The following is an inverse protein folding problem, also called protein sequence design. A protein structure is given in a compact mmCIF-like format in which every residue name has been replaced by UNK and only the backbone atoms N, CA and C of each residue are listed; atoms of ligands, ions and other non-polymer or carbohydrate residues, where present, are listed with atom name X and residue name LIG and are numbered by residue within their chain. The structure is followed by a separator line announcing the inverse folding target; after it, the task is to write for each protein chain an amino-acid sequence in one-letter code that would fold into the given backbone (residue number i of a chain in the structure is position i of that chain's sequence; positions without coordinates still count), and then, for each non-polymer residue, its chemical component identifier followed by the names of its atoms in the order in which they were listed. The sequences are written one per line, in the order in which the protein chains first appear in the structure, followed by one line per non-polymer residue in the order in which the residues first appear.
data_IF_032984749464
#
_entry.id   IF_032984749464
#
_cell.length_a   1.000
_cell.length_b   1.000
_cell.length_c   1.000
_cell.angle_alpha   90.00
_cell.angle_beta   90.00
_cell.angle_gamma   90.00
#
_symmetry.space_group_name_H-M   'P 1'
#
loop_
_entity.id
_entity.type
_entity.pdbx_description
1 polymer ?
#
# COMPACT_ATOMS: atom_id res chain seq x y z
N UNK A 1 2.31 -30.96 4.82
CA UNK A 1 2.77 -29.59 5.05
C UNK A 1 1.47 -28.54 5.47
N UNK A 2 1.19 -27.95 6.25
CA UNK A 2 0.50 -27.25 6.39
C UNK A 2 0.75 -25.65 5.68
N UNK A 3 0.47 -25.10 4.17
CA UNK A 3 0.94 -23.54 4.23
C UNK A 3 0.04 -22.27 4.82
N UNK A 4 0.89 -21.55 5.40
CA UNK A 4 0.62 -20.51 5.84
C UNK A 4 0.47 -19.16 4.85
N UNK A 5 -0.18 -18.36 5.16
CA UNK A 5 -0.08 -16.79 4.49
C UNK A 5 0.41 -15.97 5.15
N UNK A 6 1.91 -15.06 5.62
CA UNK A 6 2.24 -14.39 6.49
C UNK A 6 1.43 -12.73 5.89
N UNK A 7 1.15 -12.07 6.52
CA UNK A 7 0.74 -10.71 6.65
C UNK A 7 1.40 -10.03 7.18
N UNK A 8 1.98 -9.21 6.29
CA UNK A 8 2.83 -8.23 7.16
C UNK A 8 2.17 -6.14 6.89
N UNK A 9 2.21 -5.45 7.95
CA UNK A 9 2.36 -4.19 7.98
C UNK A 9 3.29 -3.86 8.19
N UNK A 10 3.96 -2.69 7.31
CA UNK A 10 5.13 -1.48 7.47
C UNK A 10 4.84 -0.38 7.47
N UNK A 11 5.33 0.43 8.63
CA UNK A 11 5.03 1.42 8.91
C UNK A 11 6.31 2.36 9.25
N UNK A 12 6.72 3.76 8.20
CA UNK A 12 8.16 4.08 7.55
C UNK A 12 9.32 3.11 7.26
N UNK A 13 8.80 2.23 6.87
CA UNK A 13 9.50 1.28 6.22
C UNK A 13 10.09 0.05 7.46
N UNK A 14 9.74 0.23 8.21
CA UNK A 14 9.68 -0.92 9.36
C UNK A 14 9.01 -1.86 9.29
N UNK A 15 8.70 -3.32 9.71
CA UNK A 15 7.72 -4.23 9.89
C UNK A 15 7.27 -4.15 11.58
N UNK A 16 6.13 -3.15 11.31
CA UNK A 16 4.96 -3.51 12.55
C UNK A 16 4.23 -4.17 13.02
N UNK A 17 3.47 -5.47 11.82
CA UNK A 17 2.60 -6.46 12.82
C UNK A 17 2.60 -7.29 11.55
N UNK A 18 3.05 -8.42 12.30
CA UNK A 18 3.09 -10.27 10.92
C UNK A 18 1.99 -10.59 11.94
N UNK A 19 1.55 -11.49 11.10
CA UNK A 19 0.52 -12.75 11.23
C UNK A 19 0.50 -13.66 10.50
N UNK A 20 0.54 -14.98 11.10
CA UNK A 20 0.17 -16.26 10.20
C UNK A 20 -1.35 -16.57 10.34
N UNK A 21 -1.88 -16.88 9.11
CA UNK A 21 -3.07 -17.68 8.22
C UNK A 21 -3.20 -18.87 7.43
N UNK A 22 -4.07 -19.92 7.31
CA UNK A 22 -4.27 -20.71 6.54
C UNK A 22 -4.81 -20.93 5.47
N UNK A 23 -5.91 -19.55 5.42
CA UNK A 23 -6.82 -19.26 4.79
C UNK A 23 -6.36 -17.89 4.16
N UNK A 24 -6.20 -17.67 3.00
CA UNK A 24 -5.80 -16.80 1.76
C UNK A 24 -6.99 -15.23 2.93
N UNK A 25 -8.40 -15.57 2.33
CA UNK A 25 -8.83 -14.62 2.45
C UNK A 25 -9.11 -13.93 4.05
N UNK A 26 -8.96 -14.83 4.91
CA UNK A 26 -8.86 -14.55 6.42
C UNK A 26 -7.65 -13.95 6.83
N UNK A 27 -6.83 -14.37 6.02
CA UNK A 27 -5.16 -13.03 5.71
C UNK A 27 -5.82 -11.92 5.06
N UNK A 28 -6.39 -11.51 4.48
CA UNK A 28 -6.90 -10.28 3.82
C UNK A 28 -7.67 -9.92 4.68
N UNK A 29 -8.74 -10.35 4.72
CA UNK A 29 -9.37 -9.23 5.79
C UNK A 29 -8.29 -9.16 7.09
N UNK A 30 -7.90 -10.25 8.06
CA UNK A 30 -7.53 -9.47 9.00
C UNK A 30 -6.35 -8.42 8.63
N UNK A 31 -5.65 -8.33 7.10
CA UNK A 31 -4.58 -7.24 6.76
C UNK A 31 -5.36 -5.70 7.05
N UNK A 32 -6.54 -6.36 5.96
CA UNK A 32 -7.08 -4.92 5.94
C UNK A 32 -7.51 -4.20 7.59
N UNK A 33 -7.95 -4.97 8.36
CA UNK A 33 -8.11 -4.90 9.93
C UNK A 33 -7.36 -3.84 10.65
N UNK A 34 -5.96 -4.68 10.34
CA UNK A 34 -4.95 -3.95 10.78
C UNK A 34 -4.15 -2.59 10.20
N UNK A 35 -4.74 -2.85 8.81
CA UNK A 35 -4.08 -1.58 8.10
C UNK A 35 -5.17 -0.26 8.75
N UNK A 36 -6.49 -0.57 8.94
CA UNK A 36 -7.25 0.22 9.00
C UNK A 36 -7.75 0.56 10.43
N UNK A 37 -7.48 0.04 11.48
CA UNK A 37 -7.66 0.23 12.80
C UNK A 37 -6.13 0.65 13.40
N UNK A 38 -5.32 0.75 12.98
CA UNK A 38 -4.07 1.45 13.33
C UNK A 38 -4.44 2.29 14.37
N UNK A 39 -4.70 2.65 15.16
CA UNK A 39 -5.07 3.38 16.15
C UNK A 39 -3.92 4.39 16.73
N UNK A 40 -2.75 3.90 15.93
CA UNK A 40 -1.54 4.82 15.53
C UNK A 40 -1.41 5.49 14.92
N UNK A 41 -1.42 6.94 14.68
CA UNK A 41 -0.48 7.57 13.63
C UNK A 41 1.09 7.06 13.86
N UNK A 42 1.60 6.09 13.34
CA UNK A 42 1.52 6.36 11.62
C UNK A 42 0.26 4.83 11.01
N UNK A 43 -0.12 5.41 9.78
CA UNK A 43 -0.75 4.39 9.31
C UNK A 43 0.30 3.24 8.55
N UNK A 44 -0.29 2.30 8.66
CA UNK A 44 0.23 1.09 7.65
C UNK A 44 0.70 1.94 6.46
N UNK A 45 1.91 2.10 6.11
CA UNK A 45 2.03 2.41 4.74
C UNK A 45 2.20 1.34 3.50
N UNK A 46 2.78 -0.01 3.85
CA UNK A 46 2.30 -1.25 2.93
C UNK A 46 1.62 -2.38 3.83
N UNK A 47 0.84 -2.82 3.29
CA UNK A 47 0.55 -3.74 3.83
C UNK A 47 0.77 -4.97 2.59
N UNK A 48 0.88 -6.78 3.13
CA UNK A 48 1.36 -7.28 2.21
C UNK A 48 1.18 -8.69 3.14
N UNK A 49 0.82 -9.45 1.67
CA UNK A 49 0.73 -11.13 2.34
C UNK A 49 1.64 -12.15 1.19
N UNK A 50 2.59 -12.71 2.13
CA UNK A 50 3.82 -13.85 1.73
C UNK A 50 3.22 -14.92 1.67
N UNK A 51 2.99 -16.32 0.55
CA UNK A 51 3.13 -17.81 0.60
C UNK A 51 4.45 -18.32 0.53
N UNK A 52 5.23 -19.14 1.28
CA UNK A 52 6.47 -19.31 1.07
C UNK A 52 7.38 -18.23 0.88
N UNK A 53 7.14 -17.45 0.95
CA UNK A 53 8.46 -16.26 0.70
C UNK A 53 7.92 -15.16 -0.62
N UNK A 54 6.97 -15.93 -1.38
CA UNK A 54 6.70 -14.77 -2.18
C UNK A 54 5.63 -14.30 -2.14
N UNK A 55 5.28 -12.84 -2.28
CA UNK A 55 4.28 -12.04 -2.15
C UNK A 55 3.13 -12.43 -2.98
N UNK A 56 2.15 -12.55 -2.50
CA UNK A 56 0.84 -12.93 -3.53
C UNK A 56 -0.15 -11.76 -3.28
N UNK A 57 -0.34 -10.81 -2.11
CA UNK A 57 -1.13 -9.67 -2.18
C UNK A 57 -0.40 -8.84 -1.56
N UNK A 58 -0.64 -7.60 -2.43
CA UNK A 58 -0.21 -5.97 -1.51
C UNK A 58 -1.39 -5.57 -1.68
N UNK A 59 -1.59 -4.69 -0.60
CA UNK A 59 -2.42 -3.23 -0.38
C UNK A 59 -1.57 -1.78 -0.06
N UNK A 60 -1.71 -0.93 -1.33
CA UNK A 60 -0.92 0.47 -1.34
C UNK A 60 -2.16 1.26 -1.02
N UNK A 61 -1.96 2.66 -0.94
CA UNK A 61 -2.43 3.85 -0.84
C UNK A 61 -2.71 4.28 -2.04
N UNK A 62 -4.49 4.81 -1.76
CA UNK A 62 -4.77 5.89 -3.50
C UNK A 62 -4.73 7.21 -3.37
N UNK A 63 -3.70 7.85 -4.10
CA UNK A 63 -4.03 9.38 -4.09
C UNK A 63 -4.68 9.57 -5.43
N UNK A 64 -5.41 10.98 -5.17
CA UNK A 64 -5.87 11.55 -6.54
C UNK A 64 -5.10 12.22 -6.98
N UNK A 65 -4.62 12.07 -8.41
CA UNK A 65 -3.92 13.13 -9.16
C UNK A 65 -4.72 14.60 -9.29
N UNK A 66 -4.15 15.91 -8.88
CA UNK A 66 -4.74 17.28 -8.94
C UNK A 66 -5.10 17.75 -9.84
N UNK A 67 -4.12 17.03 -11.64
CA UNK A 67 -4.43 17.61 -12.40
C UNK A 67 -5.35 16.95 -13.41
N UNK A 68 -5.49 15.37 -13.52
CA UNK A 68 -6.43 14.68 -14.55
C UNK A 68 -7.63 14.46 -13.28
N UNK A 69 -7.98 14.46 -12.20
CA UNK A 69 -8.62 13.77 -10.93
C UNK A 69 -9.06 12.25 -10.93
N UNK A 70 -8.36 11.45 -11.33
CA UNK A 70 -8.22 10.16 -11.22
C UNK A 70 -7.41 9.88 -10.34
N UNK A 71 -7.75 8.73 -9.59
CA UNK A 71 -6.96 7.71 -8.65
C UNK A 71 -6.09 6.98 -9.14
N UNK A 72 -4.55 7.16 -8.47
CA UNK A 72 -4.00 5.96 -8.59
C UNK A 72 -3.13 5.41 -7.36
N UNK A 73 -2.48 4.32 -7.38
CA UNK A 73 -1.29 3.95 -6.26
C UNK A 73 -0.52 5.09 -6.11
N UNK A 74 -0.57 5.59 -4.73
CA UNK A 74 0.60 6.39 -4.00
C UNK A 74 1.51 6.52 -5.22
N UNK A 75 2.37 5.17 -4.78
CA UNK A 75 3.61 4.82 -5.55
C UNK A 75 3.39 5.66 -7.19
N UNK A 76 2.56 5.71 -8.08
CA UNK A 76 2.39 6.10 -9.25
C UNK A 76 2.42 7.70 -9.13
N UNK A 77 1.80 8.27 -7.84
CA UNK A 77 1.98 9.88 -8.29
C UNK A 77 3.23 10.42 -7.36
N UNK A 78 3.97 11.60 -8.12
CA UNK A 78 4.50 12.58 -7.57
C UNK A 78 3.69 13.39 -6.29
N UNK A 79 4.12 13.04 -5.27
CA UNK A 79 3.64 13.97 -3.97
C UNK A 79 4.61 15.07 -3.61
N UNK A 80 5.85 14.95 -4.21
CA UNK A 80 7.26 15.59 -3.28
C UNK A 80 7.37 16.77 -4.10
N UNK A 81 7.47 16.41 -5.58
CA UNK A 81 7.93 17.65 -6.58
C UNK A 81 7.60 18.47 -6.86
N UNK A 82 6.41 18.66 -6.17
CA UNK A 82 5.28 19.57 -6.99
C UNK A 82 4.13 20.30 -5.99
N UNK A 83 3.89 21.31 -6.12
CA UNK A 83 2.56 22.18 -5.94
C UNK A 83 1.05 21.27 -5.47
N UNK A 84 1.16 20.44 -6.41
CA UNK A 84 0.14 19.59 -6.62
C UNK A 84 0.34 17.78 -6.91
N UNK A 85 -0.13 17.11 -6.64
CA UNK A 85 -0.16 15.62 -6.44
C UNK A 85 -0.33 15.25 -8.20
N UNK A 86 1.00 14.26 -8.69
CA UNK A 86 0.77 14.49 -10.07
C UNK A 86 0.86 12.75 -10.51
N UNK A 87 -0.24 12.11 -11.06
CA UNK A 87 0.18 10.96 -12.06
C UNK A 87 1.41 11.17 -12.95
N UNK A 88 2.14 10.23 -13.07
CA UNK A 88 3.29 9.63 -13.63
C UNK A 88 2.74 10.51 -15.27
N UNK A 89 2.31 10.52 -15.56
CA UNK A 89 1.75 10.69 -17.21
C UNK A 89 1.29 12.77 -17.56
N UNK A 90 0.63 12.63 -16.28
CA UNK A 90 0.72 14.30 -16.27
C UNK A 90 1.51 15.38 -15.51
N UNK A 91 2.60 14.24 -14.78
CA UNK A 91 3.85 14.93 -14.25
C UNK A 91 4.67 15.08 -15.59
N UNK A 92 4.87 14.54 -16.69
CA UNK A 92 5.61 14.53 -17.66
C UNK A 92 5.09 15.69 -19.00
N UNK A 93 3.89 16.16 -18.65
CA UNK A 93 3.27 17.02 -19.02
C UNK A 93 3.83 18.33 -18.64
N UNK A 94 3.42 18.57 -17.05
CA UNK A 94 3.66 19.51 -16.71
C UNK A 94 5.27 19.91 -16.46
N UNK A 95 6.14 18.91 -16.66
CA UNK A 95 8.03 18.88 -16.88
C UNK A 95 8.04 20.05 -18.00
N UNK A 96 7.13 19.55 -19.06
CA UNK A 96 7.14 20.18 -20.43
C UNK A 96 6.76 21.62 -20.71
N UNK A 97 6.30 22.32 -19.76
CA UNK A 97 5.57 23.80 -19.90
C UNK A 97 6.40 24.93 -18.98
#
# INVERSE_FOLDING_TARGET
MQFKYIGVCVIGGLIDTVFEEVDFNKAKDRLLEAYKNSGFDPHCDDARIFLNGEEVYSYEEMATCGNCGEDYPESDINMIDYEIDLCGACEKEYKNK
#
